data_IF_440677509204
#
_entry.id   IF_440677509204
#
_cell.length_a   1.000
_cell.length_b   1.000
_cell.length_c   1.000
_cell.angle_alpha   90.00
_cell.angle_beta   90.00
_cell.angle_gamma   90.00
#
_symmetry.space_group_name_H-M   'P 1'
#
loop_
_entity.id
_entity.type
_entity.pdbx_description
1 polymer ?
#
# COMPACT_ATOMS: atom_id res chain seq x y z
N UNK A 1 4.20 1.77 -25.94
CA UNK A 1 4.11 3.10 -24.93
C UNK A 1 2.72 3.26 -25.14
N UNK A 2 2.13 3.11 -23.74
CA UNK A 2 0.87 3.48 -23.32
C UNK A 2 0.29 4.65 -23.73
N UNK A 3 -0.83 4.56 -24.61
CA UNK A 3 -1.30 6.09 -25.32
C UNK A 3 -2.96 6.58 -24.44
N UNK A 4 -3.44 5.69 -23.27
CA UNK A 4 -4.69 5.78 -22.35
C UNK A 4 -4.60 5.41 -21.51
N UNK A 5 -4.62 5.81 -20.22
CA UNK A 5 -4.56 5.38 -18.65
C UNK A 5 -5.39 6.02 -17.59
N UNK A 6 -6.19 5.28 -17.35
CA UNK A 6 -6.80 5.72 -15.72
C UNK A 6 -5.89 5.73 -14.54
N UNK A 7 -5.76 7.07 -14.03
CA UNK A 7 -5.36 6.88 -12.54
C UNK A 7 -5.75 7.22 -11.09
N UNK A 8 -5.98 6.01 -10.65
CA UNK A 8 -6.93 5.46 -9.75
C UNK A 8 -6.29 5.85 -8.18
N UNK A 9 -7.24 6.39 -7.27
CA UNK A 9 -6.75 7.00 -6.20
C UNK A 9 -7.60 6.46 -5.17
N UNK A 10 -7.80 5.54 -4.38
CA UNK A 10 -8.20 5.33 -2.83
C UNK A 10 -7.94 6.39 -2.14
N UNK A 11 -8.85 6.82 -1.36
CA UNK A 11 -8.67 7.95 -0.53
C UNK A 11 -9.73 7.38 0.36
N UNK A 12 -9.09 7.86 2.44
CA UNK A 12 -10.13 7.78 3.34
C UNK A 12 -8.94 8.76 4.01
N UNK A 13 -10.11 10.06 4.91
CA UNK A 13 -9.54 11.23 5.87
C UNK A 13 -8.03 11.43 5.02
N UNK A 14 -7.94 11.23 4.18
CA UNK A 14 -7.05 12.07 2.97
C UNK A 14 -7.27 13.11 2.01
N UNK A 15 -6.00 14.20 2.30
CA UNK A 15 -6.47 14.98 1.24
C UNK A 15 -5.53 14.84 0.61
N UNK A 16 -5.96 14.85 -1.16
CA UNK A 16 -5.10 14.26 -1.96
C UNK A 16 -4.89 15.25 -2.96
N UNK A 17 -5.88 16.51 -3.10
CA UNK A 17 -6.01 17.30 -4.05
C UNK A 17 -4.24 18.22 -4.66
N UNK A 18 -3.46 17.86 -4.14
CA UNK A 18 -2.06 18.58 -4.60
C UNK A 18 -1.26 17.27 -5.29
N UNK A 19 -1.27 15.77 -5.05
CA UNK A 19 -0.98 14.98 -6.06
C UNK A 19 -2.05 14.76 -7.34
N UNK A 20 -3.30 15.29 -7.09
CA UNK A 20 -3.77 14.68 -7.83
C UNK A 20 -3.82 15.94 -8.82
N UNK A 21 -3.40 17.35 -8.69
CA UNK A 21 -2.82 18.50 -9.30
C UNK A 21 -1.71 18.38 -10.13
N UNK A 22 -0.95 17.52 -9.70
CA UNK A 22 0.75 17.37 -10.39
C UNK A 22 0.73 16.51 -11.54
N UNK A 23 -0.08 15.15 -11.07
CA UNK A 23 -0.78 14.35 -11.85
C UNK A 23 -1.21 14.80 -13.25
N UNK A 24 -2.57 15.54 -12.80
CA UNK A 24 -3.00 16.51 -14.06
C UNK A 24 -2.36 16.96 -15.19
N UNK A 25 -1.17 18.26 -14.18
CA UNK A 25 -0.10 18.16 -15.08
C UNK A 25 0.80 18.08 -15.79
N UNK A 26 1.68 16.59 -15.20
CA UNK A 26 1.71 15.85 -16.12
C UNK A 26 1.34 15.43 -17.00
N UNK A 27 0.17 14.65 -16.97
CA UNK A 27 -0.85 14.01 -17.95
C UNK A 27 -0.46 15.03 -19.37
N UNK A 28 -1.09 16.19 -18.82
CA UNK A 28 -1.39 17.18 -19.96
C UNK A 28 -0.21 17.65 -20.54
N UNK A 29 0.71 17.44 -20.24
CA UNK A 29 2.24 18.02 -20.69
C UNK A 29 2.86 16.49 -21.70
N UNK A 30 2.77 15.67 -21.89
CA UNK A 30 2.53 14.56 -22.67
C UNK A 30 2.69 14.85 -24.08
N UNK A 31 3.11 15.40 -24.46
CA UNK A 31 3.91 15.75 -25.90
C UNK A 31 3.07 14.79 -27.61
N UNK A 32 2.61 13.63 -27.21
CA UNK A 32 2.01 12.47 -28.33
C UNK A 32 0.67 12.78 -27.44
N UNK A 33 -0.34 12.20 -28.61
CA UNK A 33 -1.61 11.76 -28.05
C UNK A 33 -1.37 10.87 -26.77
N UNK A 34 -2.07 11.19 -25.78
CA UNK A 34 -2.58 10.38 -24.62
C UNK A 34 -3.43 10.99 -24.00
N UNK A 35 -4.71 9.59 -23.89
CA UNK A 35 -5.86 9.94 -23.37
C UNK A 35 -5.39 9.64 -22.04
N UNK A 36 -6.49 10.37 -20.74
CA UNK A 36 -6.34 10.18 -19.50
C UNK A 36 -7.30 10.20 -18.81
N UNK A 37 -8.16 9.59 -17.49
CA UNK A 37 -8.59 10.14 -16.67
C UNK A 37 -8.09 10.07 -15.33
N UNK A 38 -8.30 10.47 -14.18
CA UNK A 38 -7.97 10.70 -12.70
C UNK A 38 -9.07 10.28 -11.83
N UNK A 39 -9.32 9.10 -11.70
CA UNK A 39 -10.59 8.69 -10.55
C UNK A 39 -9.92 8.72 -8.72
N UNK A 40 -10.49 9.61 -7.96
CA UNK A 40 -10.54 10.06 -7.01
C UNK A 40 -11.57 8.89 -6.45
N UNK A 41 -11.82 7.77 -5.45
CA UNK A 41 -12.40 7.44 -5.00
C UNK A 41 -12.68 7.61 -3.20
N UNK A 42 -13.32 8.49 -2.61
CA UNK A 42 -13.73 8.92 -1.35
C UNK A 42 -14.40 7.31 -0.65
N UNK A 43 -13.87 6.78 0.47
CA UNK A 43 -14.51 5.52 1.02
C UNK A 43 -14.93 6.08 2.43
N UNK A 44 -16.01 6.81 2.38
CA UNK A 44 -16.73 7.25 3.29
C UNK A 44 -15.85 8.18 4.39
N UNK A 45 -15.30 8.86 3.56
CA UNK A 45 -14.59 9.66 5.03
C UNK A 45 -15.59 10.41 5.74
N UNK A 46 -14.84 10.82 7.26
CA UNK A 46 -15.56 11.23 8.36
C UNK A 46 -15.12 12.37 9.04
N UNK A 47 -14.21 13.02 8.07
CA UNK A 47 -13.82 14.33 8.23
C UNK A 47 -14.45 15.54 7.26
N UNK A 48 -15.75 16.24 7.10
CA UNK A 48 -16.23 17.03 6.06
C UNK A 48 -14.91 17.94 5.60
N UNK A 49 -13.68 18.46 6.16
CA UNK A 49 -12.91 19.62 5.47
C UNK A 49 -11.87 18.24 4.15
N UNK A 50 -11.87 16.95 4.61
CA UNK A 50 -11.24 16.51 3.59
C UNK A 50 -12.37 16.34 2.22
N UNK A 51 -13.27 16.02 2.70
CA UNK A 51 -13.90 16.19 1.35
C UNK A 51 -14.15 17.02 1.02
N UNK A 52 -14.71 18.10 1.55
CA UNK A 52 -14.46 19.77 0.78
C UNK A 52 -13.26 19.94 0.04
N UNK A 53 -12.29 19.41 0.22
CA UNK A 53 -10.86 19.86 0.17
C UNK A 53 -10.82 18.87 -1.04
N UNK A 54 -11.60 17.83 -1.83
CA UNK A 54 -10.98 16.96 -2.35
C UNK A 54 -12.37 17.16 -3.50
N UNK A 55 -13.44 17.71 -3.01
CA UNK A 55 -14.25 18.10 -3.99
C UNK A 55 -14.04 18.95 -4.90
N UNK A 56 -13.08 19.65 -4.93
CA UNK A 56 -12.14 20.84 -5.61
C UNK A 56 -12.04 20.25 -7.36
N UNK A 57 -11.55 19.00 -7.33
CA UNK A 57 -10.83 17.84 -8.10
C UNK A 57 -11.69 18.01 -9.23
N UNK A 58 -13.20 18.10 -8.94
CA UNK A 58 -14.08 18.08 -9.77
C UNK A 58 -13.89 19.11 -11.02
N UNK A 59 -13.36 20.27 -10.52
CA UNK A 59 -12.71 21.17 -11.51
C UNK A 59 -11.98 21.16 -12.70
N UNK A 60 -11.21 19.74 -12.48
CA UNK A 60 -9.96 20.01 -13.48
C UNK A 60 -10.71 18.68 -14.70
N UNK A 61 -10.54 19.37 -15.92
CA UNK A 61 -11.02 18.08 -16.90
C UNK A 61 -10.22 16.57 -16.58
N UNK A 62 -10.97 15.89 -16.90
CA UNK A 62 -10.43 14.52 -17.20
C UNK A 62 -10.56 13.65 -15.34
N UNK A 63 -11.05 14.82 -14.52
CA UNK A 63 -10.52 14.75 -12.85
C UNK A 63 -12.45 14.04 -12.47
N UNK A 64 -12.62 13.12 -11.64
CA UNK A 64 -13.61 12.55 -11.15
C UNK A 64 -13.58 12.01 -9.86
N UNK A 65 -14.23 12.88 -8.76
CA UNK A 65 -14.26 12.43 -7.44
C UNK A 65 -15.40 11.50 -7.13
N UNK A 66 -15.18 10.46 -6.65
CA UNK A 66 -16.35 9.10 -6.46
C UNK A 66 -16.27 9.18 -5.21
N UNK A 67 -17.81 9.47 -4.17
CA UNK A 67 -18.51 8.96 -3.24
C UNK A 67 -18.67 7.98 -2.57
N UNK A 68 -18.03 7.36 -1.64
CA UNK A 68 -18.81 5.92 -1.81
C UNK A 68 -19.86 6.41 -0.30
N UNK A 69 -21.24 5.65 -0.44
CA UNK A 69 -22.13 5.38 1.07
C UNK A 69 -21.54 5.19 2.32
N UNK A 70 -20.69 4.15 2.26
CA UNK A 70 -19.80 3.79 3.39
C UNK A 70 -18.70 3.13 3.22
N UNK A 71 -17.63 3.21 4.08
CA UNK A 71 -16.16 2.67 4.58
C UNK A 71 -16.26 1.19 3.86
N UNK A 72 -15.91 0.76 3.40
CA UNK A 72 -15.21 -0.75 3.07
C UNK A 72 -14.95 -1.48 3.34
N UNK A 73 -13.16 -0.60 3.40
CA UNK A 73 -12.13 -0.82 3.00
C UNK A 73 -11.32 -0.10 1.49
N UNK A 74 -9.92 -0.58 1.81
CA UNK A 74 -8.59 -0.30 0.91
C UNK A 74 -8.96 -1.04 -0.48
N UNK A 75 -9.35 -2.39 0.05
CA UNK A 75 -9.66 -3.50 -1.19
C UNK A 75 -10.86 -3.33 -1.74
N UNK A 76 -11.84 -3.17 -1.36
CA UNK A 76 -13.26 -2.61 -2.13
C UNK A 76 -13.20 -1.40 -2.96
N UNK A 77 -12.44 -0.41 -2.30
CA UNK A 77 -12.24 0.99 -2.60
C UNK A 77 -11.39 0.92 -4.35
N UNK A 78 -10.36 -0.26 -4.06
CA UNK A 78 -9.22 -0.25 -5.28
C UNK A 78 -10.34 -0.80 -6.79
N UNK A 79 -11.39 -2.53 -5.92
CA UNK A 79 -12.15 -2.81 -6.68
C UNK A 79 -13.03 -1.77 -7.51
N UNK A 80 -13.93 -0.90 -6.77
CA UNK A 80 -14.62 0.05 -7.06
C UNK A 80 -14.13 0.87 -8.46
N UNK A 81 -12.70 1.85 -8.06
CA UNK A 81 -12.18 2.11 -9.05
C UNK A 81 -12.18 1.86 -10.40
N UNK A 82 -11.65 0.23 -10.42
CA UNK A 82 -11.11 -0.71 -11.25
C UNK A 82 -12.42 -0.81 -12.31
N UNK A 83 -13.74 -0.64 -11.63
CA UNK A 83 -14.79 -1.32 -11.95
C UNK A 83 -15.24 -0.25 -13.26
N UNK A 84 -14.86 1.37 -12.80
CA UNK A 84 -15.09 2.23 -12.81
C UNK A 84 -14.24 3.22 -14.04
N UNK A 85 -13.09 2.97 -14.07
CA UNK A 85 -12.10 3.27 -15.02
C UNK A 85 -12.29 2.91 -16.30
N UNK A 86 -11.96 3.55 -17.16
CA UNK A 86 -12.74 3.40 -18.35
C UNK A 86 -11.41 2.72 -19.90
N UNK A 87 -10.47 2.95 -19.58
CA UNK A 87 -9.02 2.56 -20.07
C UNK A 87 -8.42 1.86 -19.73
N UNK A 88 -7.36 0.62 -20.71
CA UNK A 88 -6.62 -0.33 -20.20
C UNK A 88 -5.95 -0.47 -19.40
N UNK A 89 -5.51 0.44 -19.03
CA UNK A 89 -4.03 0.65 -18.31
C UNK A 89 -4.29 1.48 -16.70
N UNK A 90 -4.59 0.79 -15.99
CA UNK A 90 -4.81 1.21 -14.66
C UNK A 90 -3.32 1.24 -13.82
N UNK A 91 -3.01 3.04 -12.95
CA UNK A 91 -2.10 3.42 -12.42
C UNK A 91 -2.95 3.49 -10.50
N UNK A 92 -2.67 2.52 -10.06
CA UNK A 92 -2.57 2.70 -8.57
C UNK A 92 -2.34 3.61 -7.81
N UNK A 93 -2.03 4.59 -7.06
CA UNK A 93 -1.71 5.71 -6.22
C UNK A 93 -2.49 5.96 -5.22
N UNK A 94 -1.58 5.53 -3.78
CA UNK A 94 -1.90 5.82 -2.33
C UNK A 94 -2.23 7.27 -2.06
N UNK A 95 -3.48 7.09 -1.69
CA UNK A 95 -3.95 8.80 -1.29
C UNK A 95 -2.99 9.52 -0.62
N UNK A 96 -1.70 9.35 0.44
CA UNK A 96 -1.35 9.83 1.28
C UNK A 96 0.25 10.03 1.14
N UNK A 97 0.56 9.69 -0.33
CA UNK A 97 2.04 9.86 -0.78
C UNK A 97 2.65 11.14 -1.44
N UNK A 98 3.27 11.58 -2.02
CA UNK A 98 3.67 12.62 -2.47
C UNK A 98 4.77 12.02 -3.60
N UNK A 99 4.47 12.83 -4.92
CA UNK A 99 5.30 12.65 -6.30
C UNK A 99 6.04 13.06 -5.94
N UNK A 100 7.06 12.12 -6.56
CA UNK A 100 8.33 12.70 -6.33
C UNK A 100 9.18 13.86 -7.34
N UNK A 101 8.73 13.91 -8.72
CA UNK A 101 9.03 14.81 -9.90
C UNK A 101 8.20 14.42 -10.84
N UNK A 102 8.56 15.61 -12.12
CA UNK A 102 7.37 15.98 -13.06
C UNK A 102 7.82 14.30 -14.31
N UNK A 103 7.91 13.98 -14.07
CA UNK A 103 8.42 12.80 -14.95
C UNK A 103 7.52 11.58 -14.99
N UNK A 104 7.27 11.39 -13.14
CA UNK A 104 6.50 10.26 -12.51
C UNK A 104 5.88 9.37 -13.34
N UNK A 105 4.70 10.62 -14.40
CA UNK A 105 3.66 9.61 -14.84
C UNK A 105 3.93 9.27 -16.17
N UNK A 106 4.61 9.49 -17.16
CA UNK A 106 6.01 9.05 -17.87
C UNK A 106 6.86 8.33 -18.26
N UNK A 107 6.97 8.19 -16.87
CA UNK A 107 8.16 6.59 -16.56
C UNK A 107 6.64 5.45 -16.87
N UNK A 108 5.76 5.52 -16.94
CA UNK A 108 5.00 4.22 -16.69
C UNK A 108 5.08 4.02 -18.29
N UNK A 109 5.32 4.83 -19.06
CA UNK A 109 4.02 4.72 -20.27
C UNK A 109 5.14 3.73 -20.87
N UNK A 110 6.07 3.55 -20.82
CA UNK A 110 6.91 2.59 -22.06
C UNK A 110 7.18 1.41 -21.58
N UNK A 111 6.39 0.64 -20.59
CA UNK A 111 5.96 -0.51 -19.64
C UNK A 111 4.70 -1.18 -20.24
N UNK A 112 5.10 -1.69 -21.43
CA UNK A 112 3.60 -2.31 -22.44
C UNK A 112 3.80 -4.10 -22.17
N UNK A 113 5.34 -4.42 -22.19
CA UNK A 113 5.81 -5.80 -22.27
C UNK A 113 5.39 -6.76 -20.69
N UNK A 114 5.28 -6.02 -19.75
CA UNK A 114 4.49 -6.91 -18.75
C UNK A 114 3.48 -6.99 -18.20
N UNK A 115 2.99 -7.32 -17.65
CA UNK A 115 1.23 -7.44 -17.33
C UNK A 115 1.07 -6.12 -16.00
N UNK A 116 2.16 -6.28 -14.73
CA UNK A 116 1.92 -5.44 -14.04
C UNK A 116 3.21 -4.65 -13.79
N UNK A 117 3.76 -3.60 -13.65
CA UNK A 117 5.12 -2.85 -13.45
C UNK A 117 4.33 -1.96 -12.02
N UNK A 118 5.26 -2.16 -10.80
CA UNK A 118 5.66 -1.55 -9.45
C UNK A 118 6.21 -0.65 -9.47
N UNK A 119 6.34 0.70 -8.85
CA UNK A 119 7.52 1.60 -8.97
C UNK A 119 7.84 1.66 -7.48
N UNK A 120 7.31 1.38 -6.42
CA UNK A 120 8.02 1.15 -5.54
C UNK A 120 7.96 2.74 -4.49
N UNK A 121 8.65 2.49 -3.24
CA UNK A 121 8.22 3.50 -2.50
C UNK A 121 9.34 3.98 -1.72
N UNK A 122 9.49 5.38 -1.73
CA UNK A 122 11.23 6.12 -1.14
C UNK A 122 10.70 6.28 0.47
N UNK A 123 11.64 6.56 1.18
CA UNK A 123 11.49 7.55 2.56
C UNK A 123 11.80 8.90 2.43
N UNK A 124 10.79 9.63 2.93
CA UNK A 124 11.20 11.04 2.99
C UNK A 124 11.77 11.26 4.49
N UNK A 125 11.72 12.65 4.92
CA UNK A 125 12.45 12.49 5.98
C UNK A 125 11.65 12.56 7.39
N UNK A 126 11.87 11.84 8.35
CA UNK A 126 11.23 11.75 9.68
C UNK A 126 11.91 11.88 10.89
N UNK A 127 11.23 12.03 11.77
CA UNK A 127 11.67 11.54 13.31
C UNK A 127 12.41 10.41 13.50
N UNK A 128 13.74 10.50 14.31
CA UNK A 128 14.00 8.99 14.73
C UNK A 128 13.56 8.53 15.59
N UNK A 129 12.49 9.25 16.50
CA UNK A 129 11.62 8.50 17.53
C UNK A 129 10.53 8.26 16.88
N UNK A 130 10.51 8.41 15.58
CA UNK A 130 9.10 7.85 15.12
C UNK A 130 9.15 6.25 14.76
N UNK A 131 8.37 5.74 15.16
CA UNK A 131 8.61 4.10 15.07
C UNK A 131 8.33 3.47 13.27
N UNK A 132 7.25 4.33 12.93
CA UNK A 132 7.14 4.31 11.47
C UNK A 132 8.20 4.47 10.94
N UNK A 133 8.71 5.72 10.78
CA UNK A 133 9.88 6.15 10.28
C UNK A 133 10.85 5.31 10.33
N UNK A 134 11.35 4.79 11.68
CA UNK A 134 12.29 3.54 11.78
C UNK A 134 12.35 2.64 10.72
N UNK A 135 10.95 1.63 11.02
CA UNK A 135 10.76 1.04 10.19
C UNK A 135 10.84 0.97 9.05
N UNK A 136 10.07 1.55 8.05
CA UNK A 136 10.24 1.91 6.57
C UNK A 136 11.46 2.34 6.23
N UNK A 137 12.41 3.40 6.91
CA UNK A 137 13.26 3.58 6.46
C UNK A 137 14.78 2.36 6.36
N UNK A 138 14.44 1.70 7.58
CA UNK A 138 15.46 0.35 7.64
C UNK A 138 15.08 -0.46 6.63
N UNK A 139 14.16 -0.36 5.79
CA UNK A 139 13.49 -1.55 5.28
C UNK A 139 13.91 -1.00 3.71
N UNK A 140 13.95 0.25 3.60
CA UNK A 140 14.09 0.65 2.14
C UNK A 140 15.39 0.72 1.17
N UNK A 141 16.57 0.43 1.91
CA UNK A 141 17.86 -0.29 1.48
C UNK A 141 17.65 -1.74 1.10
N UNK A 142 16.49 -2.38 1.24
CA UNK A 142 16.96 -3.91 1.22
C UNK A 142 15.54 -4.30 -0.15
N UNK A 143 14.82 -2.68 -0.36
CA UNK A 143 13.69 -2.68 -1.00
C UNK A 143 14.19 -2.17 -2.42
N UNK A 144 15.16 -1.92 -2.96
CA UNK A 144 15.42 -1.18 -4.12
C UNK A 144 15.32 -2.23 -5.49
N UNK A 145 14.92 -1.56 -6.71
CA UNK A 145 14.31 -1.81 -7.77
C UNK A 145 14.80 -3.61 -8.60
N UNK A 146 15.74 -3.73 -7.68
CA UNK A 146 16.84 -4.70 -8.40
C UNK A 146 16.49 -5.76 -7.53
N UNK A 147 16.55 -5.72 -6.05
CA UNK A 147 16.07 -6.50 -4.44
C UNK A 147 14.65 -7.19 -4.63
N UNK A 148 13.54 -6.08 -5.61
CA UNK A 148 12.31 -6.65 -5.77
C UNK A 148 11.87 -7.46 -6.79
N UNK A 149 12.71 -7.54 -7.67
CA UNK A 149 12.95 -8.48 -8.96
C UNK A 149 13.38 -9.62 -8.88
N UNK A 150 14.28 -10.05 -8.08
CA UNK A 150 14.79 -10.66 -7.72
C UNK A 150 13.57 -12.14 -7.06
N UNK A 151 12.77 -10.90 -5.65
CA UNK A 151 11.76 -11.66 -5.20
C UNK A 151 10.35 -11.68 -6.00
N UNK A 152 10.23 -10.91 -7.00
CA UNK A 152 8.79 -11.19 -7.76
C UNK A 152 7.52 -10.20 -7.18
N UNK A 153 6.65 -11.02 -7.22
CA UNK A 153 5.24 -10.80 -6.36
C UNK A 153 5.35 -10.85 -5.21
N UNK A 154 6.31 -11.20 -4.49
CA UNK A 154 6.83 -11.72 -2.58
C UNK A 154 7.02 -10.10 -2.42
N UNK A 155 7.66 -8.83 -3.44
CA UNK A 155 7.83 -8.01 -3.03
C UNK A 155 6.42 -6.65 -3.41
N UNK A 156 5.41 -7.09 -4.19
CA UNK A 156 4.49 -6.36 -4.75
C UNK A 156 3.56 -5.46 -3.13
N UNK A 157 3.53 -4.39 -3.66
CA UNK A 157 2.77 -3.49 -3.05
C UNK A 157 1.77 -2.90 -3.67
N UNK A 158 0.54 -2.40 -3.26
CA UNK A 158 -0.23 -1.77 -3.92
C UNK A 158 -0.53 0.03 -3.68
N UNK A 159 0.73 0.44 -3.31
CA UNK A 159 0.60 1.68 -3.22
C UNK A 159 0.94 2.68 -4.25
N UNK A 160 2.10 1.92 -5.49
CA UNK A 160 2.03 2.13 -6.40
C UNK A 160 2.59 1.40 -7.58
N UNK A 161 1.61 1.14 -8.55
CA UNK A 161 1.51 0.35 -9.39
C UNK A 161 0.77 0.33 -10.58
N UNK A 162 1.18 -0.05 -11.88
CA UNK A 162 0.53 0.12 -13.34
C UNK A 162 0.01 -1.52 -13.39
N UNK A 163 -1.22 -1.92 -14.14
CA UNK A 163 -1.90 -2.95 -14.21
C UNK A 163 -2.79 -3.34 -15.11
N UNK A 164 -3.03 -4.13 -15.83
CA UNK A 164 -4.30 -3.75 -17.03
C UNK A 164 -5.26 -3.92 -16.28
N UNK A 165 -6.85 -3.38 -16.67
CA UNK A 165 -7.87 -3.54 -16.07
C UNK A 165 -8.40 -5.01 -16.32
N UNK A 166 -8.33 -5.59 -17.66
CA UNK A 166 -8.84 -7.03 -17.61
C UNK A 166 -8.26 -8.13 -16.34
N UNK A 167 -7.00 -7.57 -16.36
CA UNK A 167 -6.32 -8.72 -15.55
C UNK A 167 -6.64 -8.56 -13.78
N UNK A 168 -7.00 -6.95 -13.39
CA UNK A 168 -7.21 -6.59 -12.08
C UNK A 168 -8.89 -6.79 -11.85
N UNK A 169 -9.74 -7.04 -13.35
CA UNK A 169 -11.29 -7.37 -13.13
C UNK A 169 -11.28 -9.18 -12.87
N UNK A 170 -10.36 -9.71 -13.22
CA UNK A 170 -10.30 -11.09 -13.36
C UNK A 170 -9.71 -11.81 -11.93
N UNK A 171 -8.97 -10.80 -11.20
CA UNK A 171 -8.38 -11.17 -9.96
C UNK A 171 -8.16 -9.39 -9.03
N UNK A 172 -9.71 -10.02 -8.49
CA UNK A 172 -9.54 -8.28 -8.13
C UNK A 172 -9.40 -8.33 -6.46
N UNK A 173 -8.67 -7.50 -5.76
CA UNK A 173 -8.48 -7.31 -4.27
C UNK A 173 -9.89 -8.22 -3.32
N UNK A 174 -9.01 -9.34 -2.30
CA UNK A 174 -9.99 -9.91 -1.70
C UNK A 174 -10.61 -8.56 -0.74
N UNK A 175 -12.08 -8.47 -1.12
CA UNK A 175 -13.36 -7.65 0.16
C UNK A 175 -13.05 -8.22 1.11
N UNK A 176 -12.55 -10.09 2.09
CA UNK A 176 -12.78 -9.60 3.10
C UNK A 176 -11.45 -9.03 4.17
N UNK A 177 -10.64 -8.34 3.29
CA UNK A 177 -10.01 -7.35 3.91
C UNK A 177 -10.45 -6.43 4.22
N UNK A 178 -10.89 -5.90 5.62
CA UNK A 178 -11.80 -4.98 5.83
C UNK A 178 -10.98 -3.40 5.69
N UNK A 179 -10.06 -3.88 6.45
CA UNK A 179 -8.68 -2.79 6.60
C UNK A 179 -7.67 -3.00 5.94
N UNK A 180 -6.65 -1.85 5.90
CA UNK A 180 -5.46 -2.17 4.79
C UNK A 180 -4.74 -3.13 5.57
N UNK A 181 -3.83 -3.82 4.87
CA UNK A 181 -2.99 -5.00 5.26
C UNK A 181 -2.70 -6.26 5.23
N UNK A 182 -2.24 -6.93 3.90
CA UNK A 182 -2.28 -8.00 3.36
C UNK A 182 -3.15 -8.31 2.76
N UNK A 183 -3.69 -7.27 2.01
CA UNK A 183 -4.87 -7.62 0.66
C UNK A 183 -3.85 -7.36 -0.37
N UNK A 184 -2.73 -6.69 -0.83
CA UNK A 184 -2.15 -6.82 -1.70
C UNK A 184 -0.68 -7.91 -1.79
N UNK A 185 -0.64 -8.54 -0.59
CA UNK A 185 -0.07 -9.52 -0.10
C UNK A 185 -0.30 -10.84 -1.26
N UNK A 186 -2.03 -11.05 -0.75
CA UNK A 186 -2.65 -12.38 -1.26
C UNK A 186 -2.90 -11.57 -2.61
N UNK A 187 -3.16 -10.49 -3.17
CA UNK A 187 -3.27 -10.39 -4.64
C UNK A 187 -2.22 -10.47 -5.71
N UNK A 188 -0.93 -10.44 -5.03
CA UNK A 188 0.61 -10.25 -5.61
C UNK A 188 0.67 -11.89 -5.85
N UNK A 189 0.03 -12.65 -4.45
CA UNK A 189 0.29 -14.26 -4.55
C UNK A 189 -0.39 -15.09 -5.76
N UNK A 190 -1.78 -14.39 -6.03
CA UNK A 190 -2.71 -14.62 -6.85
C UNK A 190 -2.42 -14.68 -8.14
N UNK A 191 -1.68 -13.48 -8.81
CA UNK A 191 -0.86 -12.87 -9.54
C UNK A 191 0.18 -14.28 -9.96
N UNK A 192 0.38 -14.17 -9.03
CA UNK A 192 1.97 -15.17 -9.24
C UNK A 192 1.73 -16.31 -9.90
N UNK A 193 0.88 -17.02 -9.16
CA UNK A 193 0.05 -18.12 -9.39
C UNK A 193 -0.56 -18.77 -10.61
N UNK A 194 -1.15 -17.55 -10.99
CA UNK A 194 -1.70 -17.47 -12.80
C UNK A 194 -0.50 -17.07 -13.75
N UNK A 195 0.75 -17.33 -13.05
CA UNK A 195 1.92 -16.77 -14.05
C UNK A 195 2.14 -15.21 -14.92
N UNK A 196 1.39 -14.54 -14.15
CA UNK A 196 1.43 -12.72 -14.36
C UNK A 196 3.26 -12.59 -14.37
N UNK A 197 3.03 -11.69 -15.25
CA UNK A 197 4.53 -11.29 -15.36
C UNK A 197 4.69 -9.74 -14.70
N UNK A 198 5.80 -9.48 -13.61
CA UNK A 198 5.74 -8.61 -12.92
C UNK A 198 7.52 -7.93 -12.95
N UNK A 199 6.64 -6.60 -13.49
CA UNK A 199 8.37 -5.82 -13.14
C UNK A 199 8.29 -4.56 -11.81
N UNK A 200 9.57 -4.90 -10.99
CA UNK A 200 9.64 -3.70 -10.49
C UNK A 200 10.50 -2.12 -11.22
N UNK A 201 10.49 -1.45 -11.32
CA UNK A 201 10.98 -0.03 -11.49
C UNK A 201 11.47 0.74 -10.14
N UNK A 202 12.52 2.12 -10.66
CA UNK A 202 12.79 2.49 -9.45
C UNK A 202 12.07 4.19 -10.18
N UNK A 203 10.78 4.25 -10.12
CA UNK A 203 9.49 5.14 -9.90
C UNK A 203 8.51 5.33 -8.87
N UNK A 204 9.65 5.29 -7.53
CA UNK A 204 8.70 5.68 -6.21
C UNK A 204 8.12 6.73 -5.90
N UNK A 205 7.14 6.62 -5.06
CA UNK A 205 6.01 7.45 -4.69
C UNK A 205 7.09 8.13 -2.59
N UNK A 206 7.07 9.07 -2.76
CA UNK A 206 7.67 9.29 -1.81
C UNK A 206 6.81 9.09 -0.30
N UNK A 207 6.62 8.77 0.87
CA UNK A 207 6.59 8.68 2.13
C UNK A 207 6.86 9.74 3.03
N UNK A 208 5.95 10.92 3.69
CA UNK A 208 6.22 11.67 4.14
C UNK A 208 5.49 12.18 5.42
N UNK A 209 4.50 10.99 5.28
CA UNK A 209 4.19 10.99 6.39
C UNK A 209 3.77 9.74 7.41
N UNK A 210 4.11 10.07 8.83
CA UNK A 210 3.94 8.98 9.44
C UNK A 210 3.48 9.49 10.57
N UNK A 211 2.41 8.05 10.98
CA UNK A 211 1.58 8.28 12.07
C UNK A 211 2.47 8.12 13.15
N UNK A 212 1.60 8.74 14.65
CA UNK A 212 1.89 8.74 16.25
C UNK A 212 2.56 7.13 16.20
N UNK A 213 3.68 6.81 17.24
CA UNK A 213 3.57 5.26 17.32
C UNK A 213 2.55 4.84 18.44
N UNK A 214 2.07 5.30 19.07
CA UNK A 214 0.69 4.49 19.57
C UNK A 214 -0.24 4.10 18.28
N UNK A 215 -0.71 5.30 17.29
CA UNK A 215 -1.60 5.17 16.15
C UNK A 215 -1.17 3.45 15.28
N UNK A 216 0.27 3.84 15.23
CA UNK A 216 1.15 3.09 14.37
C UNK A 216 1.11 1.59 15.21
N UNK A 217 1.33 1.51 15.96
CA UNK A 217 1.33 0.26 16.37
C UNK A 217 -0.04 -0.55 16.60
N UNK A 218 -1.46 0.68 17.24
CA UNK A 218 -2.66 -0.33 17.21
C UNK A 218 -2.87 -0.45 15.47
N UNK A 219 -2.38 -0.17 14.27
CA UNK A 219 -2.88 -0.54 12.96
C UNK A 219 -1.62 -1.94 13.07
N UNK A 220 -0.45 -1.57 13.35
CA UNK A 220 0.08 -2.96 13.14
C UNK A 220 -0.57 -4.27 14.04
N UNK A 221 -1.33 -4.43 15.22
CA UNK A 221 -1.51 -5.15 16.06
C UNK A 221 -3.31 -5.85 15.22
N UNK A 222 -3.88 -4.65 14.78
CA UNK A 222 -4.93 -5.23 13.82
C UNK A 222 -4.30 -5.76 12.62
N UNK A 223 -3.41 -5.69 11.67
CA UNK A 223 -2.60 -6.27 10.82
C UNK A 223 -2.32 -7.46 11.03
N UNK A 224 -1.70 -7.69 12.60
CA UNK A 224 -1.15 -8.90 12.92
C UNK A 224 -2.36 -9.47 13.02
N UNK A 225 -3.75 -9.45 13.52
CA UNK A 225 -4.91 -9.85 13.88
C UNK A 225 -5.51 -10.32 11.92
N UNK A 226 -5.07 -9.67 11.12
CA UNK A 226 -5.44 -10.06 9.80
C UNK A 226 -4.87 -10.97 9.55
N UNK A 227 -3.23 -10.96 9.62
CA UNK A 227 -2.20 -11.98 9.30
C UNK A 227 -2.43 -13.28 9.68
N UNK A 228 -2.90 -13.19 11.13
CA UNK A 228 -3.24 -14.65 11.75
C UNK A 228 -4.70 -15.02 10.91
N UNK A 229 -5.74 -14.58 10.75
CA UNK A 229 -6.74 -14.72 10.47
C UNK A 229 -6.36 -15.43 8.99
N UNK A 230 -5.60 -14.77 7.95
CA UNK A 230 -5.45 -15.51 6.52
C UNK A 230 -3.81 -16.03 6.44
N UNK A 231 -3.40 -16.82 7.56
CA UNK A 231 -1.84 -17.37 7.48
C UNK A 231 -1.97 -18.65 6.50
N UNK A 232 -3.04 -19.13 6.36
CA UNK A 232 -3.18 -20.84 5.33
C UNK A 232 -3.22 -19.97 3.83
N UNK A 233 -3.55 -18.79 3.81
CA UNK A 233 -3.68 -17.84 2.10
C UNK A 233 -2.35 -17.12 1.69
N UNK A 234 -1.89 -16.86 2.51
CA UNK A 234 -0.80 -15.77 2.82
C UNK A 234 0.42 -16.31 3.40
N UNK A 235 0.66 -17.96 3.99
CA UNK A 235 1.91 -18.93 3.93
C UNK A 235 2.88 -18.95 2.42
N UNK A 236 3.73 -18.77 2.96
CA UNK A 236 5.14 -18.38 1.76
C UNK A 236 5.26 -17.11 1.03
N UNK A 237 4.40 -15.90 1.40
CA UNK A 237 4.83 -14.52 0.86
C UNK A 237 4.40 -14.13 2.36
N UNK A 238 4.42 -13.89 3.22
CA UNK A 238 4.93 -13.24 4.74
C UNK A 238 6.22 -13.59 5.37
N UNK A 239 7.12 -12.78 5.53
CA UNK A 239 8.23 -13.29 6.16
C UNK A 239 7.96 -13.43 7.91
N UNK A 240 7.26 -12.76 8.34
CA UNK A 240 6.62 -13.11 9.64
C UNK A 240 6.09 -14.46 9.62
N UNK A 241 5.27 -14.98 9.03
CA UNK A 241 4.13 -15.80 9.02
C UNK A 241 5.58 -17.33 8.76
N UNK A 242 6.53 -17.01 8.13
CA UNK A 242 7.86 -17.89 7.89
C UNK A 242 8.53 -18.06 8.75
N UNK A 243 8.85 -16.92 9.69
CA UNK A 243 9.99 -16.63 10.82
C UNK A 243 9.23 -17.52 11.90
N UNK A 244 7.45 -17.49 11.92
CA UNK A 244 6.58 -17.73 13.13
C UNK A 244 6.61 -19.75 13.05
N UNK A 245 6.45 -19.76 11.99
CA UNK A 245 6.46 -21.23 11.40
C UNK A 245 7.73 -22.28 12.02
N UNK A 246 9.11 -21.06 12.05
CA UNK A 246 10.36 -21.80 11.90
C UNK A 246 10.88 -21.93 13.93
N UNK A 247 10.48 -21.35 14.47
CA UNK A 247 11.04 -20.87 15.92
C UNK A 247 10.27 -21.78 16.76
N UNK A 248 10.58 -21.68 17.96
CA UNK A 248 10.08 -22.84 18.73
C UNK A 248 9.12 -21.61 19.60
N UNK A 249 7.80 -21.71 19.63
CA UNK A 249 6.93 -20.72 20.28
C UNK A 249 6.93 -20.55 21.80
N UNK A 250 7.49 -21.78 22.37
CA UNK A 250 7.28 -21.60 23.97
C UNK A 250 7.94 -20.07 24.47
N UNK A 251 8.89 -19.89 23.96
CA UNK A 251 10.00 -18.93 24.87
C UNK A 251 9.59 -17.66 24.85
N UNK A 252 8.94 -17.40 23.00
CA UNK A 252 8.44 -15.95 22.55
C UNK A 252 7.17 -15.85 23.08
N UNK A 253 6.34 -16.76 23.11
CA UNK A 253 4.87 -16.60 23.92
C UNK A 253 4.96 -15.98 25.69
N UNK A 254 5.84 -17.02 26.39
CA UNK A 254 6.03 -16.83 27.44
C UNK A 254 6.45 -15.40 28.04
N UNK A 255 7.39 -14.92 26.91
CA UNK A 255 7.77 -13.59 27.12
C UNK A 255 7.07 -12.41 26.87
N UNK A 256 6.03 -12.46 25.43
CA UNK A 256 4.70 -11.89 25.19
C UNK A 256 3.59 -11.45 26.22
N UNK A 257 3.50 -12.77 26.67
CA UNK A 257 2.67 -13.08 27.48
C UNK A 257 2.68 -12.09 29.13
N UNK A 258 4.01 -11.80 29.69
CA UNK A 258 4.30 -11.71 30.62
C UNK A 258 4.78 -9.69 30.12
N UNK A 259 5.75 -9.74 29.56
CA UNK A 259 5.76 -8.27 29.46
C UNK A 259 5.52 -7.61 28.07
N UNK A 260 4.56 -7.68 27.20
CA UNK A 260 3.97 -7.02 26.24
C UNK A 260 3.51 -5.63 26.28
N UNK A 261 3.19 -5.15 27.39
CA UNK A 261 2.48 -4.18 27.87
C UNK A 261 3.94 -3.06 27.98
N UNK A 262 4.97 -3.92 28.98
CA UNK A 262 6.20 -2.91 29.12
C UNK A 262 6.82 -3.10 27.63
N UNK A 263 7.00 -3.63 26.87
CA UNK A 263 7.21 -3.52 25.12
C UNK A 263 5.99 -2.45 24.55
N UNK A 264 5.33 -2.50 24.72
CA UNK A 264 4.15 -1.60 23.90
C UNK A 264 4.72 0.08 24.49
N UNK A 265 5.02 0.30 25.69
CA UNK A 265 5.16 1.26 26.58
C UNK A 265 6.24 1.61 26.00
N UNK A 266 7.41 1.00 25.74
CA UNK A 266 8.69 1.27 24.81
C UNK A 266 8.18 2.18 24.01
N UNK A 267 7.81 0.89 22.83
CA UNK A 267 7.42 1.01 21.40
C UNK A 267 6.56 2.47 21.19
N UNK A 268 5.59 2.87 22.49
CA UNK A 268 5.17 3.92 22.02
C UNK A 268 5.27 5.26 22.89
N UNK A 269 6.89 5.50 23.55
CA UNK A 269 7.54 6.35 23.70
C UNK A 269 8.54 7.06 22.98
N UNK A 270 9.29 7.72 23.70
CA UNK A 270 10.39 8.65 22.72
C UNK A 270 11.61 7.67 22.16
N UNK A 271 11.86 6.41 22.56
CA UNK A 271 13.15 5.95 21.62
C UNK A 271 12.68 4.36 21.76
N UNK A 272 11.91 3.92 20.47
CA UNK A 272 11.44 3.07 20.47
C UNK A 272 12.39 2.24 19.00
N UNK A 273 12.73 0.57 19.41
CA UNK A 273 13.83 0.33 18.65
C UNK A 273 13.39 -0.74 17.63
N UNK A 274 14.04 -0.80 16.49
CA UNK A 274 13.18 -1.99 15.27
C UNK A 274 13.46 -3.71 16.08
N UNK A 275 14.29 -3.99 17.09
CA UNK A 275 14.40 -5.30 17.88
C UNK A 275 13.73 -5.55 18.33
N UNK A 276 12.93 -4.55 19.42
CA UNK A 276 11.98 -4.69 20.18
C UNK A 276 10.04 -5.15 19.28
N UNK A 277 10.59 -4.18 18.59
CA UNK A 277 9.34 -4.19 17.43
C UNK A 277 8.96 -5.65 16.78
N UNK A 278 10.32 -6.06 16.66
CA UNK A 278 10.34 -7.19 15.54
C UNK A 278 9.72 -8.21 16.74
N UNK A 279 10.12 -8.63 18.27
CA UNK A 279 9.97 -9.53 18.48
C UNK A 279 8.36 -9.00 19.43
N UNK A 280 8.32 -8.17 19.29
CA UNK A 280 6.51 -8.02 19.78
C UNK A 280 5.62 -8.25 18.47
N UNK A 281 6.08 -7.90 17.30
CA UNK A 281 5.02 -8.26 16.40
C UNK A 281 4.70 -9.77 16.68
N UNK A 282 6.09 -10.91 16.37
CA UNK A 282 6.16 -12.20 16.36
C UNK A 282 5.35 -12.64 17.78
N UNK A 283 5.46 -12.19 18.95
CA UNK A 283 4.90 -12.18 20.45
C UNK A 283 3.39 -12.38 19.90
N UNK A 284 3.26 -11.49 19.78
CA UNK A 284 1.88 -10.78 19.38
C UNK A 284 0.76 -11.66 18.62
N UNK A 285 1.76 -12.28 17.05
CA UNK A 285 0.90 -13.31 16.05
C UNK A 285 0.97 -14.44 16.91
N UNK A 286 2.05 -15.06 17.59
CA UNK A 286 1.88 -16.20 18.61
C UNK A 286 1.08 -16.38 19.66
N UNK A 287 0.87 -15.25 20.08
CA UNK A 287 -0.66 -15.00 21.04
C UNK A 287 -1.51 -15.89 20.77
N UNK A 288 -1.91 -15.74 19.47
CA UNK A 288 -3.00 -15.91 18.78
C UNK A 288 -3.45 -17.87 18.37
N UNK A 289 -1.66 -18.61 18.38
CA UNK A 289 -1.80 -19.89 18.42
C UNK A 289 -2.56 -20.19 19.32
N UNK A 290 -4.05 -21.24 19.72
CA UNK A 290 -4.01 -22.02 20.53
C UNK A 290 -3.06 -23.35 20.35
N UNK A 291 -2.60 -23.67 21.58
CA UNK A 291 -2.17 -24.96 21.76
C UNK A 291 -2.60 -26.13 20.88
#
# INVERSE_FOLDING_TARGET
MITELSILIPSYNSICTEMVKQLHAQCCSIAQPFHFEILVADDASTNPEVIKANQVLEQFEHCTFLQKPTNTGSASTRNFLAQHAQYEWLLFLDSDMTIPDDRFVERYLDYTSHDVVNGGISIGKGKKNNLRYLYEHNAERHHTAELRNKAGFKEFRSTNFLIKRTLILQCPFDERFKHSGYEDVLLGKTLSLKGVSILHINNPLVMNIFEENNKYMQKCERNLRTLYKFRDELQGYSRLLDLANRLPHGLVRYWHRHFHLWERRLLTGNHPTLLLFNLYRLGYLLSYRKN
#
